data_IF_553767431672
#
_entry.id   IF_553767431672
#
_cell.length_a   1.000
_cell.length_b   1.000
_cell.length_c   1.000
_cell.angle_alpha   90.00
_cell.angle_beta   90.00
_cell.angle_gamma   90.00
#
_symmetry.space_group_name_H-M   'P 1'
#
loop_
_entity.id
_entity.type
_entity.pdbx_description
1 polymer ?
#
# COMPACT_ATOMS: atom_id res chain seq x y z
N UNK A 1 23.59 -2.63 30.70
CA UNK A 1 22.73 -2.46 30.32
C UNK A 1 21.54 -3.04 31.12
N UNK A 2 20.61 -1.43 30.99
CA UNK A 2 19.84 -1.58 31.73
C UNK A 2 18.31 -1.61 30.82
N UNK A 3 17.83 -3.41 30.78
CA UNK A 3 16.54 -3.08 30.01
C UNK A 3 15.50 -1.91 30.58
N UNK A 4 15.04 -1.26 29.95
CA UNK A 4 14.16 -0.25 30.46
C UNK A 4 12.95 -1.13 29.75
N UNK A 5 11.87 -1.21 31.30
CA UNK A 5 10.94 -1.97 31.39
C UNK A 5 9.84 -1.12 30.40
N UNK A 6 9.24 -1.93 29.40
CA UNK A 6 8.24 -1.26 28.40
C UNK A 6 7.00 -0.68 29.15
N UNK A 7 6.53 0.06 28.35
CA UNK A 7 5.54 1.19 29.60
C UNK A 7 4.41 0.49 30.09
N UNK A 8 3.82 -0.63 29.09
CA UNK A 8 2.91 -1.64 29.06
C UNK A 8 3.47 -2.51 30.72
N UNK A 9 4.48 -3.01 30.93
CA UNK A 9 5.11 -3.69 31.90
C UNK A 9 4.87 -2.81 33.06
N UNK A 10 4.86 -1.50 32.91
CA UNK A 10 5.12 -0.89 34.40
C UNK A 10 4.15 -0.32 34.69
N UNK A 11 2.66 -0.33 33.83
CA UNK A 11 1.51 -0.14 33.81
C UNK A 11 0.77 -1.58 34.68
N UNK A 12 1.29 -2.35 34.00
CA UNK A 12 0.40 -3.83 34.89
C UNK A 12 1.22 -3.83 36.16
N UNK A 13 2.44 -4.12 36.33
CA UNK A 13 3.24 -3.77 37.19
C UNK A 13 2.28 -3.00 38.00
N UNK A 14 2.07 -1.91 37.96
CA UNK A 14 1.22 -0.98 38.79
C UNK A 14 0.06 -1.25 39.15
N UNK A 15 -0.60 -1.53 38.43
CA UNK A 15 -2.08 -2.15 38.28
C UNK A 15 -2.14 -3.47 39.74
N UNK A 16 -0.95 -4.29 39.49
CA UNK A 16 -0.99 -5.27 40.45
C UNK A 16 -0.46 -4.76 41.44
N UNK A 17 0.54 -3.76 42.00
CA UNK A 17 0.66 -3.22 43.17
C UNK A 17 -0.45 -2.79 43.93
N UNK A 18 -1.69 -2.36 43.31
CA UNK A 18 -2.66 -1.36 43.53
C UNK A 18 -3.48 -2.48 44.55
N UNK A 19 -3.64 -3.54 43.58
CA UNK A 19 -4.55 -4.80 43.43
C UNK A 19 -3.79 -5.62 44.76
N UNK A 20 -2.69 -5.76 44.95
CA UNK A 20 -1.83 -6.29 46.53
C UNK A 20 -2.09 -5.57 47.57
N UNK A 21 -1.74 -4.19 47.58
CA UNK A 21 -2.41 -2.92 48.20
C UNK A 21 -3.65 -2.93 48.97
N UNK A 22 -4.47 -3.05 47.99
CA UNK A 22 -6.34 -3.31 48.49
C UNK A 22 -6.51 -4.71 49.25
N UNK A 23 -5.93 -5.59 48.73
CA UNK A 23 -5.65 -6.85 49.17
C UNK A 23 -5.68 -6.97 51.05
N UNK A 24 -4.24 -5.86 51.30
CA UNK A 24 -4.16 -5.80 52.52
C UNK A 24 -5.61 -5.03 53.52
N UNK A 25 -5.79 -3.76 52.83
CA UNK A 25 -6.90 -2.91 53.68
C UNK A 25 -8.26 -3.41 53.36
N UNK A 26 -8.50 -4.39 52.33
CA UNK A 26 -10.12 -3.97 51.89
C UNK A 26 -10.09 -5.51 51.95
N UNK A 27 -9.84 -6.21 52.10
CA UNK A 27 -9.87 -7.61 51.74
C UNK A 27 -10.01 -8.43 50.08
N UNK A 28 -9.54 -9.88 50.24
CA UNK A 28 -9.05 -10.40 48.96
C UNK A 28 -10.49 -10.25 47.86
N UNK A 29 -11.79 -9.96 48.53
CA UNK A 29 -12.96 -9.91 46.93
C UNK A 29 -13.12 -9.08 46.62
N UNK A 30 -12.72 -7.74 47.35
CA UNK A 30 -12.51 -6.48 47.14
C UNK A 30 -11.35 -6.05 45.89
N UNK A 31 -10.31 -6.66 46.12
CA UNK A 31 -8.83 -6.55 45.40
C UNK A 31 -9.23 -6.80 44.27
N UNK A 32 -9.54 -8.36 44.54
CA UNK A 32 -9.97 -8.90 42.98
C UNK A 32 -11.25 -8.32 42.14
N UNK A 33 -12.21 -7.79 42.45
CA UNK A 33 -12.97 -6.99 41.85
C UNK A 33 -12.27 -5.22 41.14
N UNK A 34 -11.54 -4.86 42.24
CA UNK A 34 -10.70 -3.44 41.76
C UNK A 34 -9.80 -4.18 40.70
N UNK A 35 -8.68 -5.62 41.05
CA UNK A 35 -8.14 -5.68 39.72
C UNK A 35 -8.54 -6.06 38.61
N UNK A 36 -9.44 -6.29 38.43
CA UNK A 36 -10.77 -6.65 37.35
C UNK A 36 -11.08 -5.56 36.28
N UNK A 37 -11.64 -4.10 37.61
CA UNK A 37 -11.85 -3.27 36.64
C UNK A 37 -10.21 -2.45 36.14
N UNK A 38 -9.30 -2.33 36.92
CA UNK A 38 -8.02 -1.71 36.52
C UNK A 38 -7.84 -2.24 35.14
N UNK A 39 -7.63 -3.67 35.01
CA UNK A 39 -7.28 -4.44 34.21
C UNK A 39 -8.24 -3.83 32.56
N UNK A 40 -10.04 -3.74 33.10
CA UNK A 40 -10.76 -3.13 31.94
C UNK A 40 -10.44 -2.12 31.32
N UNK A 41 -10.45 -1.09 32.32
CA UNK A 41 -9.74 0.57 31.95
C UNK A 41 -8.35 0.15 31.27
N UNK A 42 -7.34 -0.56 31.17
CA UNK A 42 -6.54 -0.72 30.37
C UNK A 42 -6.45 -1.38 29.39
N UNK A 43 -7.60 -2.22 29.41
CA UNK A 43 -7.83 -2.77 27.64
C UNK A 43 -8.36 -1.32 27.01
N UNK A 44 -9.54 -0.86 27.68
CA UNK A 44 -10.25 0.19 26.71
C UNK A 44 -9.16 0.92 26.60
N UNK A 45 -8.58 1.65 27.72
CA UNK A 45 -7.28 2.77 26.92
C UNK A 45 -6.63 2.20 25.79
N UNK A 46 -5.50 0.84 26.14
CA UNK A 46 -5.20 0.67 24.97
C UNK A 46 -5.49 0.15 23.43
N UNK A 47 -6.55 -0.20 23.50
CA UNK A 47 -6.91 -1.09 22.75
C UNK A 47 -8.19 -0.02 21.84
N UNK A 48 -8.20 1.16 22.46
CA UNK A 48 -9.11 1.90 21.93
C UNK A 48 -8.96 2.65 20.26
N UNK A 49 -7.50 1.98 19.74
CA UNK A 49 -7.39 2.86 18.55
C UNK A 49 -7.91 1.52 17.44
N UNK A 50 -8.02 0.35 17.95
CA UNK A 50 -8.92 -0.47 17.48
C UNK A 50 -9.91 0.03 16.90
N UNK A 51 -11.03 0.22 17.74
CA UNK A 51 -12.44 0.45 17.53
C UNK A 51 -12.20 1.63 16.56
N UNK A 52 -11.50 2.13 16.22
CA UNK A 52 -11.00 3.59 15.28
C UNK A 52 -10.91 3.28 13.67
N UNK A 53 -9.65 1.70 13.76
CA UNK A 53 -9.43 1.04 12.49
C UNK A 53 -10.73 0.63 12.13
N UNK A 54 -11.33 -0.45 12.65
CA UNK A 54 -12.73 -0.80 12.58
C UNK A 54 -13.83 0.22 11.61
N UNK A 55 -14.16 1.36 12.15
CA UNK A 55 -14.55 2.42 12.21
C UNK A 55 -14.16 3.11 10.27
N UNK A 56 -13.01 3.30 10.34
CA UNK A 56 -11.80 3.65 9.51
C UNK A 56 -12.58 2.50 8.14
N UNK A 57 -12.08 1.17 8.62
CA UNK A 57 -12.79 0.29 7.06
C UNK A 57 -13.80 0.15 6.97
N UNK A 58 -14.77 0.36 7.83
CA UNK A 58 -15.83 0.51 7.30
C UNK A 58 -16.68 1.62 6.62
N UNK A 59 -16.23 2.65 7.17
CA UNK A 59 -16.20 3.97 6.06
C UNK A 59 -15.56 4.00 4.59
N UNK A 60 -14.37 3.08 4.69
CA UNK A 60 -13.21 2.86 3.55
C UNK A 60 -14.36 1.94 2.65
N UNK A 61 -14.79 0.82 2.89
CA UNK A 61 -15.97 -0.04 2.56
C UNK A 61 -17.34 0.69 1.95
N UNK A 62 -17.56 1.48 2.44
CA UNK A 62 -18.76 2.50 2.26
C UNK A 62 -18.46 3.65 0.86
N UNK A 63 -16.88 3.98 0.63
CA UNK A 63 -16.83 5.06 -0.09
C UNK A 63 -16.37 6.25 0.50
N UNK A 64 -16.67 6.43 2.19
CA UNK A 64 -16.56 7.33 2.57
C UNK A 64 -14.94 7.64 2.90
N UNK A 65 -14.54 8.24 1.85
CA UNK A 65 -13.10 8.12 2.27
C UNK A 65 -12.22 9.04 3.19
N UNK A 66 -13.07 10.02 3.00
CA UNK A 66 -13.11 11.21 3.65
C UNK A 66 -12.89 11.03 5.58
N UNK A 67 -14.09 10.77 5.56
CA UNK A 67 -14.12 9.49 7.29
C UNK A 67 -13.45 8.24 7.47
N UNK A 68 -13.06 7.80 6.70
CA UNK A 68 -12.12 6.59 6.19
C UNK A 68 -10.61 7.16 6.67
N UNK A 69 -10.14 8.70 6.08
CA UNK A 69 -8.64 8.81 6.74
C UNK A 69 -8.81 9.84 8.21
N UNK A 70 -9.74 10.37 8.44
CA UNK A 70 -10.18 10.88 9.57
C UNK A 70 -10.00 9.69 11.35
N UNK A 71 -10.42 8.51 10.36
CA UNK A 71 -10.52 7.21 11.47
C UNK A 71 -8.83 6.75 11.60
N UNK A 72 -8.69 6.65 10.28
CA UNK A 72 -7.57 6.13 10.10
C UNK A 72 -6.07 6.74 10.94
N UNK A 73 -6.29 8.10 10.70
CA UNK A 73 -5.69 9.13 11.49
C UNK A 73 -5.25 9.24 12.64
N UNK A 74 -6.76 8.91 13.51
CA UNK A 74 -7.17 9.09 15.01
C UNK A 74 -6.53 7.76 15.53
N UNK A 75 -6.51 6.80 14.28
CA UNK A 75 -5.42 5.47 15.08
C UNK A 75 -4.51 5.63 15.30
N UNK A 76 -3.48 5.85 13.32
CA UNK A 76 -1.98 6.40 14.04
C UNK A 76 -1.42 6.86 15.01
N UNK A 77 -2.54 8.32 14.97
CA UNK A 77 -1.65 9.04 16.10
C UNK A 77 -1.84 8.24 18.00
N UNK A 78 -2.26 7.04 18.15
CA UNK A 78 -2.29 6.44 19.25
C UNK A 78 -0.54 6.38 19.55
N UNK A 79 -0.44 6.26 21.36
CA UNK A 79 0.65 5.30 21.20
C UNK A 79 0.91 4.37 21.06
N UNK A 80 0.14 3.60 21.17
CA UNK A 80 0.04 2.12 21.03
C UNK A 80 -0.42 1.34 19.37
N UNK A 81 -0.61 2.29 18.29
CA UNK A 81 -0.28 2.02 17.00
C UNK A 81 0.93 1.36 16.54
N UNK A 82 0.45 0.21 16.10
CA UNK A 82 1.37 -0.41 15.37
C UNK A 82 1.77 -0.30 13.99
N UNK A 83 2.83 -0.78 13.66
CA UNK A 83 3.06 -0.44 11.92
C UNK A 83 1.90 -0.91 11.04
N UNK A 84 1.44 -1.76 10.93
CA UNK A 84 0.44 -2.16 9.87
C UNK A 84 -0.63 -0.90 10.27
N UNK A 85 -1.66 -0.70 11.49
CA UNK A 85 -2.15 0.88 11.55
C UNK A 85 -1.84 2.05 10.68
N UNK A 86 -0.79 2.05 11.27
CA UNK A 86 0.51 3.10 10.89
C UNK A 86 0.09 3.30 8.99
N UNK A 87 0.80 2.08 8.62
CA UNK A 87 0.63 1.99 6.85
C UNK A 87 -0.42 2.37 6.65
N UNK A 88 -1.72 1.75 6.88
CA UNK A 88 -2.96 1.82 6.76
C UNK A 88 -3.49 2.90 6.10
N UNK A 89 -3.14 3.94 7.48
CA UNK A 89 -3.16 5.58 7.40
C UNK A 89 -2.44 6.22 6.23
N UNK A 90 -1.35 5.98 6.15
CA UNK A 90 -0.05 6.16 5.34
C UNK A 90 -0.73 5.60 3.58
N UNK A 91 -1.24 4.56 3.49
CA UNK A 91 -1.85 4.50 2.40
C UNK A 91 -3.25 5.58 1.76
N UNK A 92 -4.13 5.13 3.15
CA UNK A 92 -5.25 6.51 2.72
C UNK A 92 -4.81 7.72 2.47
N UNK A 93 -3.89 8.02 2.99
CA UNK A 93 -3.34 9.53 2.73
C UNK A 93 -2.77 10.00 1.69
N UNK A 94 -2.10 8.85 0.84
CA UNK A 94 -1.25 8.53 -0.08
C UNK A 94 -2.76 8.82 -1.40
N UNK A 95 -3.47 8.22 -1.06
CA UNK A 95 -4.80 7.97 -2.26
C UNK A 95 -6.01 8.61 -2.19
N UNK A 96 -6.56 10.02 -1.15
CA UNK A 96 -7.75 10.44 -0.68
C UNK A 96 -6.88 11.65 0.20
N UNK A 97 -6.20 11.68 0.53
CA UNK A 97 -5.63 12.51 1.16
C UNK A 97 -4.31 13.79 0.22
N UNK A 98 -3.78 14.17 1.67
CA UNK A 98 -2.35 15.05 0.92
C UNK A 98 -1.01 14.36 1.05
N UNK A 99 -0.39 13.50 0.48
CA UNK A 99 0.69 12.98 0.75
C UNK A 99 2.00 13.63 1.19
N UNK A 100 1.59 15.66 1.70
CA UNK A 100 2.71 16.26 2.73
C UNK A 100 2.41 15.88 4.26
N UNK A 101 1.07 15.22 4.20
CA UNK A 101 0.59 14.90 5.60
C UNK A 101 1.09 13.78 6.15
N UNK A 102 1.08 12.61 5.19
CA UNK A 102 2.03 11.61 5.23
C UNK A 102 3.37 11.50 5.59
N UNK A 103 4.15 12.41 4.81
CA UNK A 103 5.34 12.90 5.08
C UNK A 103 5.41 13.38 6.41
N UNK A 104 4.94 14.45 7.07
CA UNK A 104 4.72 15.18 8.65
C UNK A 104 4.53 13.98 9.77
N UNK A 105 3.69 13.07 9.03
CA UNK A 105 3.42 11.86 10.24
C UNK A 105 4.73 11.18 10.12
N UNK A 106 5.26 10.69 8.80
CA UNK A 106 6.27 10.35 9.24
C UNK A 106 7.53 10.48 9.88
N UNK A 107 7.97 12.22 9.71
CA UNK A 107 9.04 12.54 9.95
C UNK A 107 9.01 13.20 11.98
N UNK A 108 7.68 13.13 12.20
CA UNK A 108 7.21 13.90 13.20
C UNK A 108 6.55 13.04 14.13
N UNK A 109 5.66 11.93 14.20
CA UNK A 109 5.18 11.11 14.90
C UNK A 109 5.68 9.44 14.74
N UNK A 110 6.50 8.93 13.51
CA UNK A 110 6.69 7.44 13.51
C UNK A 110 7.92 7.33 14.59
N UNK A 111 7.23 6.68 15.89
CA UNK A 111 8.01 6.02 17.18
C UNK A 111 7.45 4.51 17.42
N UNK A 112 7.76 3.71 16.29
CA UNK A 112 7.47 1.97 16.23
C UNK A 112 8.38 1.47 16.90
N UNK A 113 8.65 0.70 17.96
CA UNK A 113 9.60 -0.22 18.47
C UNK A 113 9.01 -1.47 17.98
N UNK A 114 9.91 -2.43 17.99
CA UNK A 114 9.42 -3.94 17.85
C UNK A 114 8.01 -4.03 16.58
N UNK A 115 8.81 -3.90 15.46
CA UNK A 115 8.16 -4.41 14.52
C UNK A 115 7.82 -5.78 14.08
N UNK A 116 6.68 -6.17 14.01
CA UNK A 116 6.74 -7.60 12.80
C UNK A 116 7.49 -7.86 11.70
N UNK A 117 8.31 -8.80 10.79
CA UNK A 117 9.24 -8.54 9.53
C UNK A 117 8.23 -8.11 8.75
N UNK A 118 7.21 -8.66 8.40
CA UNK A 118 5.70 -8.20 7.97
C UNK A 118 5.50 -7.06 7.51
N UNK A 119 4.73 -6.73 8.64
CA UNK A 119 4.12 -5.59 8.94
C UNK A 119 5.62 -4.22 8.71
N UNK A 120 7.17 -4.36 9.36
CA UNK A 120 8.23 -3.74 8.48
C UNK A 120 8.38 -3.44 7.17
N UNK A 121 8.10 -4.48 6.41
CA UNK A 121 8.44 -4.25 4.78
C UNK A 121 7.22 -3.63 4.47
N UNK A 122 6.12 -3.53 4.95
CA UNK A 122 4.86 -2.91 4.25
C UNK A 122 4.75 -1.63 4.54
N UNK A 123 5.65 -1.43 5.90
CA UNK A 123 5.91 0.00 6.41
C UNK A 123 6.98 1.05 5.67
N UNK A 124 8.35 0.13 5.30
CA UNK A 124 9.27 0.71 4.73
C UNK A 124 9.10 0.88 2.69
N UNK A 125 8.21 0.54 2.42
CA UNK A 125 7.94 0.32 0.95
C UNK A 125 6.86 1.37 0.70
N UNK A 126 5.59 1.84 2.07
CA UNK A 126 4.75 2.66 1.77
C UNK A 126 5.61 4.07 2.36
N UNK A 127 6.60 3.87 3.11
CA UNK A 127 7.62 5.38 3.77
C UNK A 127 8.75 5.68 1.87
N UNK A 128 9.07 4.79 1.39
CA UNK A 128 9.18 4.62 0.26
C UNK A 128 8.28 5.42 -0.98
N UNK A 129 7.01 4.91 -1.09
CA UNK A 129 6.23 5.85 -2.13
C UNK A 129 6.10 7.09 -1.06
N UNK A 130 5.87 7.29 -0.09
CA UNK A 130 6.12 8.43 0.31
C UNK A 130 6.95 9.61 -0.14
N UNK A 131 8.13 9.28 -0.22
CA UNK A 131 9.05 9.88 -0.39
C UNK A 131 9.48 10.47 -2.30
N UNK A 132 8.84 9.05 -2.27
CA UNK A 132 8.72 9.08 -4.48
C UNK A 132 7.97 10.43 -4.60
N UNK A 133 6.22 10.34 -4.02
CA UNK A 133 5.28 11.45 -3.99
C UNK A 133 5.35 12.88 -3.46
N UNK A 134 6.33 13.19 -2.86
CA UNK A 134 7.06 14.61 -2.17
C UNK A 134 8.37 14.88 -1.54
N UNK A 135 9.47 14.02 -2.16
CA UNK A 135 10.63 14.00 -1.85
C UNK A 135 11.80 13.98 -3.21
N UNK A 136 11.97 12.64 -3.35
CA UNK A 136 13.09 12.79 -4.59
C UNK A 136 12.56 11.24 -5.04
N UNK A 137 12.46 10.95 -6.30
CA UNK A 137 12.36 9.62 -7.35
C UNK A 137 13.44 9.33 -6.67
N UNK A 138 14.84 9.78 -7.09
CA UNK A 138 15.98 8.90 -6.66
C UNK A 138 16.35 8.12 -5.58
N UNK A 139 15.77 9.25 -4.23
CA UNK A 139 15.94 8.85 -2.54
C UNK A 139 14.90 7.69 -2.62
N UNK A 140 13.84 7.42 -3.16
CA UNK A 140 12.65 6.66 -2.77
C UNK A 140 13.03 4.96 -3.70
N UNK A 141 14.00 5.15 -4.87
CA UNK A 141 14.50 3.87 -5.68
C UNK A 141 15.53 3.60 -4.78
N UNK A 142 16.64 4.68 -4.00
CA UNK A 142 17.72 4.02 -3.13
C UNK A 142 17.47 3.53 -2.26
N UNK A 143 16.26 4.10 -1.21
CA UNK A 143 15.42 3.23 -0.21
C UNK A 143 15.16 1.42 -0.51
N UNK A 144 14.27 1.90 -1.79
CA UNK A 144 13.69 0.51 -1.87
C UNK A 144 15.43 -0.64 -2.26
N UNK A 145 16.03 -0.08 -2.94
CA UNK A 145 17.59 -0.94 -3.36
C UNK A 145 18.37 -1.65 -2.24
N UNK A 146 18.22 -0.97 -1.05
CA UNK A 146 18.49 -0.92 -0.06
C UNK A 146 18.15 -1.79 1.09
N UNK A 147 16.66 -2.00 1.04
CA UNK A 147 15.75 -2.61 1.41
C UNK A 147 15.59 -3.84 0.87
N UNK A 148 15.52 -4.15 -0.42
CA UNK A 148 15.98 -5.48 -1.25
C UNK A 148 16.56 -6.09 -0.79
N UNK A 149 17.96 -5.57 -0.60
CA UNK A 149 19.48 -6.13 -0.19
C UNK A 149 19.44 -7.03 1.35
N UNK A 150 18.83 -6.01 1.76
CA UNK A 150 18.33 -6.70 3.37
C UNK A 150 17.29 -7.71 3.21
N UNK A 151 16.07 -7.72 2.41
CA UNK A 151 15.15 -8.32 2.48
C UNK A 151 14.71 -8.85 1.05
N UNK A 152 15.18 -9.98 0.47
CA UNK A 152 14.01 -10.17 -0.61
C UNK A 152 12.47 -10.98 -0.39
N UNK A 153 11.75 -9.72 -1.22
CA UNK A 153 10.34 -10.06 -1.05
C UNK A 153 9.34 -9.27 -2.08
N UNK A 154 8.04 -9.76 -2.35
CA UNK A 154 8.00 -10.05 -4.06
C UNK A 154 7.43 -8.08 -4.33
N UNK A 155 6.61 -7.51 -2.65
CA UNK A 155 6.33 -6.36 -2.75
C UNK A 155 7.47 -5.31 -3.06
N UNK A 156 8.77 -5.52 -2.62
CA UNK A 156 9.77 -4.66 -2.76
C UNK A 156 9.99 -4.80 -4.69
N UNK A 157 9.82 -5.72 -4.89
CA UNK A 157 10.33 -5.62 -6.59
C UNK A 157 9.43 -5.18 -7.33
N UNK A 158 8.17 -5.46 -7.03
CA UNK A 158 6.88 -4.95 -7.73
C UNK A 158 7.04 -2.97 -7.87
N UNK A 159 7.37 -2.99 -6.49
CA UNK A 159 7.49 -1.41 -6.29
C UNK A 159 8.41 -0.61 -6.61
N UNK A 160 10.03 -1.37 -6.39
CA UNK A 160 11.04 -0.67 -7.43
C UNK A 160 11.41 -0.89 -8.69
N UNK A 161 10.25 -1.58 -9.58
CA UNK A 161 10.54 -2.13 -10.64
C UNK A 161 9.26 -0.95 -11.12
N UNK A 162 8.41 -1.03 -10.71
CA UNK A 162 7.51 0.28 -10.91
C UNK A 162 7.78 1.62 -10.93
N UNK A 163 8.69 2.07 -9.96
CA UNK A 163 9.30 3.29 -9.86
C UNK A 163 10.85 3.38 -10.67
N UNK A 164 11.47 2.15 -10.92
CA UNK A 164 12.64 2.03 -12.33
C UNK A 164 11.67 2.54 -13.89
N UNK A 165 10.44 1.85 -13.94
CA UNK A 165 10.02 2.18 -15.13
C UNK A 165 9.35 3.51 -15.24
N UNK A 166 8.87 4.48 -14.14
CA UNK A 166 8.90 5.50 -14.38
C UNK A 166 9.93 6.53 -14.68
N UNK A 167 10.71 6.38 -13.80
CA UNK A 167 11.96 6.94 -14.11
C UNK A 167 13.02 6.35 -15.61
N UNK A 168 11.90 5.80 -16.56
CA UNK A 168 12.69 5.40 -17.87
C UNK A 168 13.98 4.96 -17.24
N UNK A 169 14.22 4.13 -16.42
CA UNK A 169 15.31 3.10 -16.61
C UNK A 169 14.92 2.01 -16.85
N UNK A 170 14.95 1.17 -18.14
CA UNK A 170 14.48 -0.03 -18.25
C UNK A 170 15.59 -0.79 -18.22
N UNK A 171 16.71 -0.59 -18.60
CA UNK A 171 17.56 -1.62 -18.22
C UNK A 171 18.09 -2.22 -16.96
N UNK A 172 17.61 -1.37 -16.14
CA UNK A 172 17.98 -1.52 -14.58
C UNK A 172 16.98 -2.20 -13.98
N UNK A 173 15.53 -1.87 -14.74
CA UNK A 173 14.61 -2.28 -14.20
C UNK A 173 14.32 -3.95 -14.79
N UNK A 174 14.05 -4.13 -15.79
CA UNK A 174 14.72 -5.43 -16.43
C UNK A 174 15.63 -6.49 -15.91
N UNK A 175 16.68 -6.08 -15.07
CA UNK A 175 17.70 -6.99 -14.37
C UNK A 175 16.68 -7.07 -13.11
N UNK A 176 16.23 -6.38 -12.48
CA UNK A 176 15.78 -6.79 -10.91
C UNK A 176 13.82 -7.34 -11.62
N UNK A 177 13.34 -7.26 -12.40
CA UNK A 177 12.15 -7.98 -12.66
C UNK A 177 12.47 -9.76 -13.48
N UNK A 178 13.62 -9.79 -13.93
CA UNK A 178 14.78 -11.26 -13.72
C UNK A 178 14.32 -12.21 -12.79
N UNK A 179 15.17 -10.57 -11.94
CA UNK A 179 15.57 -11.49 -10.32
C UNK A 179 14.42 -12.03 -9.71
N UNK A 180 13.25 -10.81 -9.88
CA UNK A 180 11.68 -11.21 -9.65
C UNK A 180 11.13 -12.08 -9.90
N UNK A 181 11.14 -12.23 -11.05
CA UNK A 181 10.27 -13.64 -11.89
C UNK A 181 10.80 -15.09 -11.36
N UNK A 182 12.33 -15.20 -11.56
CA UNK A 182 13.06 -15.88 -10.77
C UNK A 182 12.45 -16.57 -8.90
N UNK A 183 12.60 -15.36 -8.18
CA UNK A 183 11.80 -15.21 -6.84
C UNK A 183 10.28 -15.58 -6.51
N UNK A 184 9.44 -15.31 -7.41
CA UNK A 184 8.06 -15.21 -7.46
C UNK A 184 7.35 -15.03 -8.81
N UNK A 185 7.81 -16.49 -9.82
CA UNK A 185 7.15 -16.42 -11.30
C UNK A 185 5.56 -16.35 -11.51
N UNK A 186 4.84 -16.10 -10.86
CA UNK A 186 3.19 -16.28 -10.57
C UNK A 186 2.72 -14.65 -10.07
N UNK A 187 3.93 -14.09 -10.55
CA UNK A 187 3.24 -12.86 -9.90
C UNK A 187 2.82 -11.74 -11.11
N UNK A 188 1.86 -11.41 -11.16
CA UNK A 188 1.06 -10.56 -11.84
C UNK A 188 1.35 -9.26 -12.46
N UNK A 189 2.02 -8.80 -11.01
CA UNK A 189 2.20 -7.24 -11.08
C UNK A 189 3.96 -7.39 -12.02
N UNK A 190 4.37 -8.21 -11.14
CA UNK A 190 5.78 -8.05 -11.95
C UNK A 190 5.58 -9.16 -13.73
N UNK A 191 4.95 -9.69 -13.97
CA UNK A 191 4.35 -10.12 -15.09
C UNK A 191 4.32 -8.80 -15.84
N UNK A 192 3.05 -7.90 -15.35
CA UNK A 192 2.85 -6.74 -16.31
C UNK A 192 3.57 -5.64 -16.36
N UNK A 193 4.63 -5.16 -15.18
CA UNK A 193 5.95 -4.73 -15.49
C UNK A 193 6.74 -5.16 -16.25
N UNK A 194 7.04 -6.13 -16.67
CA UNK A 194 7.53 -7.11 -17.92
C UNK A 194 7.11 -6.59 -19.12
N UNK A 195 5.52 -6.80 -19.23
CA UNK A 195 5.35 -6.50 -20.34
C UNK A 195 5.09 -4.82 -20.63
N UNK A 196 5.19 -4.04 -19.99
CA UNK A 196 5.35 -2.52 -20.18
C UNK A 196 6.76 -2.35 -20.80
N UNK A 197 7.71 -3.02 -20.15
CA UNK A 197 9.16 -2.39 -20.94
C UNK A 197 8.64 -3.10 -22.14
N UNK A 198 8.55 -4.47 -22.52
CA UNK A 198 8.71 -4.63 -23.84
C UNK A 198 7.60 -4.04 -25.32
N UNK A 199 6.48 -2.97 -24.12
CA UNK A 199 5.31 -1.64 -24.90
C UNK A 199 6.69 -0.77 -24.80
N UNK A 200 7.14 -0.40 -24.30
CA UNK A 200 8.10 1.37 -23.98
C UNK A 200 9.13 0.47 -24.76
N UNK A 201 9.95 -0.55 -25.13
CA UNK A 201 10.90 -1.03 -25.98
C UNK A 201 10.35 -1.20 -27.82
N UNK A 202 9.23 -0.42 -27.53
CA UNK A 202 8.39 -1.09 -29.38
C UNK A 202 8.76 -2.67 -29.72
N UNK A 203 8.10 -3.66 -28.42
CA UNK A 203 8.22 -4.84 -28.67
C UNK A 203 6.80 -5.28 -28.19
N UNK A 204 6.32 -4.36 -29.35
CA UNK A 204 4.76 -4.99 -29.45
C UNK A 204 4.00 -5.88 -29.24
N UNK A 205 4.36 -6.91 -30.07
CA UNK A 205 3.69 -8.36 -30.35
C UNK A 205 4.51 -8.79 -28.81
N UNK A 206 5.42 -9.06 -27.99
CA UNK A 206 6.02 -9.15 -27.16
C UNK A 206 4.89 -8.75 -25.70
N UNK A 207 4.64 -7.83 -25.67
CA UNK A 207 4.30 -6.83 -25.01
C UNK A 207 2.74 -7.49 -24.66
N UNK A 208 1.77 -7.62 -25.89
CA UNK A 208 0.41 -7.98 -26.24
C UNK A 208 -0.02 -9.67 -25.53
N UNK A 209 1.52 -10.41 -26.32
CA UNK A 209 1.35 -11.87 -25.88
C UNK A 209 1.28 -11.84 -24.13
N UNK A 210 2.14 -11.02 -23.38
CA UNK A 210 1.84 -11.03 -21.65
C UNK A 210 1.05 -10.31 -21.45
N UNK A 211 0.15 -9.32 -21.70
CA UNK A 211 -0.95 -8.25 -21.26
C UNK A 211 -2.45 -9.63 -21.43
N UNK A 212 -2.24 -9.99 -23.02
CA UNK A 212 -3.50 -11.35 -23.16
C UNK A 212 -3.49 -11.96 -21.81
N UNK A 213 -2.34 -12.63 -21.69
CA UNK A 213 -2.08 -13.98 -20.65
C UNK A 213 -2.85 -13.11 -19.38
N UNK A 214 -2.44 -12.13 -18.81
CA UNK A 214 -3.19 -11.02 -17.75
C UNK A 214 -4.32 -10.73 -17.74
N UNK A 215 -5.02 -10.91 -18.76
CA UNK A 215 -6.29 -10.22 -19.31
C UNK A 215 -7.40 -11.62 -18.91
N UNK A 216 -6.64 -12.63 -19.61
CA UNK A 216 -7.32 -14.02 -20.15
C UNK A 216 -6.77 -14.49 -18.41
N UNK A 217 -6.35 -14.13 -16.88
CA UNK A 217 -6.28 -14.46 -15.68
C UNK A 217 -7.41 -13.14 -14.97
N UNK A 218 -8.30 -12.28 -15.89
CA UNK A 218 -9.21 -11.57 -15.50
C UNK A 218 -8.44 -10.57 -14.14
N UNK A 219 -7.09 -9.97 -14.30
CA UNK A 219 -6.56 -9.05 -13.25
C UNK A 219 -7.24 -8.03 -13.40
N UNK A 220 -7.36 -7.52 -12.01
CA UNK A 220 -7.94 -6.47 -11.45
C UNK A 220 -6.62 -5.18 -11.31
N UNK A 221 -6.16 -5.04 -12.07
CA UNK A 221 -5.58 -3.66 -12.59
C UNK A 221 -5.46 -2.97 -14.01
N UNK A 222 -5.05 -1.97 -13.76
CA UNK A 222 -5.50 -0.94 -15.52
C UNK A 222 -4.09 -1.41 -16.07
N UNK A 223 -3.36 -1.92 -16.22
CA UNK A 223 -2.04 -1.46 -17.60
C UNK A 223 -2.03 -2.79 -18.26
N UNK A 224 -2.34 -4.11 -18.23
CA UNK A 224 -3.04 -5.12 -18.99
C UNK A 224 -4.02 -4.26 -20.06
N UNK A 225 -4.88 -3.96 -19.77
CA UNK A 225 -6.53 -3.58 -20.56
C UNK A 225 -5.72 -2.20 -21.01
N UNK A 226 -4.99 -1.34 -20.64
CA UNK A 226 -4.94 -0.21 -21.22
C UNK A 226 -3.65 -0.04 -22.37
N UNK A 227 -2.22 -0.67 -22.18
CA UNK A 227 -1.69 -1.58 -23.26
C UNK A 227 -1.98 -2.09 -24.27
N UNK A 228 -3.04 -3.16 -24.25
CA UNK A 228 -3.16 -4.08 -24.81
C UNK A 228 -4.22 -2.82 -25.82
N UNK A 229 -4.99 -2.16 -25.17
CA UNK A 229 -6.24 -1.52 -25.57
C UNK A 229 -4.98 -0.44 -27.14
N UNK A 230 -4.13 0.02 -26.81
CA UNK A 230 -3.23 1.09 -27.22
C UNK A 230 -2.98 -0.23 -28.57
N UNK A 231 -2.09 -1.06 -28.02
CA UNK A 231 -1.76 -1.84 -29.31
C UNK A 231 -2.83 -2.21 -30.19
N UNK A 232 -3.94 -2.08 -29.71
CA UNK A 232 -4.97 -2.78 -30.94
C UNK A 232 -5.63 -1.46 -31.48
N UNK A 233 -5.34 -0.26 -31.03
CA UNK A 233 -5.54 1.29 -31.95
C UNK A 233 -4.84 1.39 -33.09
N UNK A 234 -3.27 0.97 -32.18
CA UNK A 234 -2.55 1.20 -33.74
C UNK A 234 -2.42 0.22 -34.72
N UNK A 235 -2.77 -0.97 -34.22
CA UNK A 235 -3.28 -2.00 -35.58
C UNK A 235 -4.64 -1.98 -36.17
N UNK A 236 -5.51 -0.68 -35.77
CA UNK A 236 -6.95 -0.56 -36.59
C UNK A 236 -7.94 -1.12 -35.53
N UNK A 237 -7.93 -1.88 -34.79
CA UNK A 237 -9.04 -2.40 -33.89
C UNK A 237 -9.33 -1.71 -33.10
N UNK A 238 -10.23 -1.14 -33.77
CA UNK A 238 -11.01 0.26 -32.62
C UNK A 238 -11.87 -0.14 -31.68
N UNK A 239 -12.25 -0.91 -32.17
CA UNK A 239 -13.74 -1.83 -31.50
C UNK A 239 -13.03 -2.40 -30.34
N UNK A 240 -11.90 -3.51 -30.34
CA UNK A 240 -11.32 -4.23 -29.50
C UNK A 240 -10.59 -3.23 -28.45
N UNK A 241 -9.97 -2.21 -28.74
CA UNK A 241 -9.56 -1.22 -28.25
C UNK A 241 -10.53 -0.61 -27.21
N UNK A 242 -11.58 0.22 -27.84
CA UNK A 242 -12.63 0.85 -27.15
C UNK A 242 -12.88 -0.24 -26.25
N UNK A 243 -13.38 -1.60 -26.08
CA UNK A 243 -13.59 -2.81 -25.66
C UNK A 243 -12.76 -2.73 -24.13
N UNK A 244 -11.60 -2.57 -24.47
CA UNK A 244 -10.64 -3.04 -23.27
C UNK A 244 -10.47 -1.00 -22.35
N UNK A 245 -10.71 -0.76 -23.12
CA UNK A 245 -10.71 0.77 -22.61
C UNK A 245 -11.95 0.71 -20.96
N UNK A 246 -12.87 0.59 -21.87
CA UNK A 246 -13.94 0.31 -20.86
C UNK A 246 -13.69 0.08 -19.45
N UNK A 247 -13.58 -1.55 -19.72
CA UNK A 247 -12.56 -2.27 -19.06
C UNK A 247 -11.50 -1.77 -18.07
N UNK A 248 -10.86 -0.80 -18.45
CA UNK A 248 -10.17 -0.36 -17.72
C UNK A 248 -10.15 0.73 -16.75
N UNK A 249 -11.69 1.25 -17.17
CA UNK A 249 -12.42 2.70 -16.56
C UNK A 249 -12.88 2.05 -15.35
N UNK A 250 -13.52 0.74 -15.27
CA UNK A 250 -14.07 0.38 -14.44
C UNK A 250 -12.67 -0.17 -13.14
N UNK A 251 -11.56 0.12 -13.43
CA UNK A 251 -10.57 -0.77 -12.06
C UNK A 251 -10.26 0.72 -11.45
N UNK A 252 -9.75 0.55 -10.42
CA UNK A 252 -8.91 1.57 -9.37
C UNK A 252 -7.30 1.50 -9.48
N UNK A 253 -7.05 3.18 -9.92
CA UNK A 253 -5.89 3.34 -10.11
C UNK A 253 -4.70 2.73 -8.64
N UNK A 254 -3.65 2.00 -9.12
CA UNK A 254 -2.80 1.56 -7.89
C UNK A 254 -1.81 2.98 -7.79
N UNK A 255 -1.75 3.16 -6.39
CA UNK A 255 -0.69 4.28 -5.52
C UNK A 255 0.96 4.12 -6.61
N UNK A 256 1.03 2.85 -7.12
CA UNK A 256 2.63 2.62 -8.03
C UNK A 256 2.26 2.35 -9.49
N UNK A 257 1.19 2.81 -10.07
CA UNK A 257 0.25 3.51 -11.50
C UNK A 257 1.37 4.48 -12.25
N UNK A 258 1.44 4.65 -13.03
CA UNK A 258 1.46 5.41 -14.27
C UNK A 258 0.15 5.67 -14.90
N UNK A 259 -0.54 5.04 -14.92
CA UNK A 259 -1.77 5.18 -15.96
C UNK A 259 -2.59 5.78 -14.95
N UNK A 260 -3.50 7.00 -14.96
CA UNK A 260 -4.09 7.73 -14.63
C UNK A 260 -5.84 7.43 -14.95
N UNK A 261 -6.97 7.44 -14.73
CA UNK A 261 -8.27 7.64 -15.14
C UNK A 261 -8.64 8.26 -16.37
N UNK A 262 -7.84 9.61 -16.55
CA UNK A 262 -7.48 10.36 -17.35
C UNK A 262 -7.18 10.11 -18.22
N UNK A 263 -5.98 9.19 -18.69
CA UNK A 263 -5.33 8.71 -19.30
C UNK A 263 -5.86 7.61 -20.04
N UNK A 264 -6.92 6.95 -19.52
CA UNK A 264 -7.70 5.64 -19.83
C UNK A 264 -9.17 6.48 -20.84
N UNK A 265 -9.61 7.49 -20.05
CA UNK A 265 -10.37 8.11 -20.71
C UNK A 265 -9.79 8.93 -21.80
N UNK A 266 -8.66 9.58 -22.04
CA UNK A 266 -8.29 10.21 -23.19
C UNK A 266 -8.06 9.08 -24.39
N UNK A 267 -7.91 7.96 -23.89
CA UNK A 267 -7.34 6.97 -24.88
C UNK A 267 -8.64 6.52 -25.83
N UNK A 268 -9.31 6.75 -24.83
CA UNK A 268 -10.94 5.83 -25.41
C UNK A 268 -11.57 6.44 -26.13
N UNK A 269 -11.68 7.88 -26.20
CA UNK A 269 -11.92 8.97 -26.77
C UNK A 269 -10.95 9.15 -28.62
N UNK A 270 -10.31 9.14 -28.21
CA UNK A 270 -9.38 8.79 -29.29
C UNK A 270 -9.46 7.68 -29.52
N UNK A 271 -10.13 6.56 -29.57
CA UNK A 271 -9.90 5.76 -30.37
C UNK A 271 -12.06 5.56 -30.79
N UNK A 272 -12.57 5.91 -30.28
CA UNK A 272 -14.13 5.45 -30.22
C UNK A 272 -13.64 7.47 -31.77
N UNK A 273 -13.31 7.96 -31.80
CA UNK A 273 -13.31 9.36 -33.27
C UNK A 273 -12.27 8.12 -34.25
N UNK A 274 -11.52 7.22 -33.78
CA UNK A 274 -10.92 6.52 -35.05
C UNK A 274 -11.50 5.84 -35.86
N UNK A 275 -12.42 5.34 -34.82
CA UNK A 275 -13.54 4.61 -35.08
C UNK A 275 -14.73 4.53 -36.17
N UNK A 276 -15.38 5.95 -35.73
CA UNK A 276 -16.16 6.42 -36.38
C UNK A 276 -15.67 6.84 -38.21
N UNK A 277 -14.28 7.51 -38.31
CA UNK A 277 -13.52 7.98 -38.93
C UNK A 277 -13.11 6.52 -40.02
N UNK A 278 -13.65 5.25 -39.35
CA UNK A 278 -12.82 4.09 -39.98
C UNK A 278 -14.04 3.11 -40.95
N UNK A 279 -15.45 4.04 -40.98
CA UNK A 279 -16.48 3.74 -41.45
C UNK A 279 -17.01 4.57 -43.03
#
# INVERSE_FOLDING_TARGET
>A
MKKNLNKDTIILLSIGLVSLLSGIFLGTQLAILILLILILIYLIVTKKHYIKVFKGTKSYKLEDYKKALEYYRDAAMSPWANASIITNYLICELKYGKPSLAKEYINENLKIKNVKPHDFINLEVTKSIVIWKTTSKEEAITSLKKLLYNNKNTYIYETLTSFLLFSNKFDEAKDYINEAMEFNPDNNIIKSNYAEICYKLEKFDEAKKHFDTLINENVRFIEPYYYTALIENKNGNFEKSIELLRKAQELNESLVSLIRQSDVEQALNCAMVKSLNSI
#
